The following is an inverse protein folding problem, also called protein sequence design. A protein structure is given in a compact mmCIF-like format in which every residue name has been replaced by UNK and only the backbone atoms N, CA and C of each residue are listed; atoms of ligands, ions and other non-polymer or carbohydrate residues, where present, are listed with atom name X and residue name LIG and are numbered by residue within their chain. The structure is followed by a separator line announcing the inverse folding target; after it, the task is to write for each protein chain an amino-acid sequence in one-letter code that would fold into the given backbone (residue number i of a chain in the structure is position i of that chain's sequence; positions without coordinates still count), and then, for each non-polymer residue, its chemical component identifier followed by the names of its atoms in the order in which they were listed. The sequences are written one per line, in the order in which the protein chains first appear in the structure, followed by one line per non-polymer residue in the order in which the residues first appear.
data_IF_026433583009
#
_entry.id   IF_026433583009
#
_cell.length_a   1.000
_cell.length_b   1.000
_cell.length_c   1.000
_cell.angle_alpha   90.00
_cell.angle_beta   90.00
_cell.angle_gamma   90.00
#
_symmetry.space_group_name_H-M   'P 1'
#
loop_
_entity.id
_entity.type
_entity.pdbx_description
1 polymer ?
#
# COMPACT_ATOMS: atom_id res chain seq x y z
N UNK A 1 -53.99 -12.22 14.48
CA UNK A 1 -53.37 -12.03 13.92
C UNK A 1 -51.39 -12.74 14.11
N UNK A 2 -51.14 -14.20 13.86
CA UNK A 2 -49.67 -13.98 14.74
C UNK A 2 -48.59 -14.36 13.57
N UNK A 3 -47.51 -13.20 13.53
CA UNK A 3 -46.30 -12.80 12.59
C UNK A 3 -45.73 -14.07 12.29
N UNK A 4 -45.84 -14.46 11.23
CA UNK A 4 -44.95 -15.72 10.38
C UNK A 4 -43.37 -15.76 10.64
N UNK A 5 -43.12 -17.28 10.81
CA UNK A 5 -41.97 -17.50 11.17
C UNK A 5 -40.72 -16.91 10.18
N UNK A 6 -39.84 -16.39 10.54
CA UNK A 6 -38.73 -15.67 9.83
C UNK A 6 -37.48 -17.22 9.25
N UNK A 7 -37.73 -17.06 8.29
CA UNK A 7 -37.04 -17.68 7.54
C UNK A 7 -35.46 -17.57 7.62
N UNK A 8 -34.42 -18.04 8.67
CA UNK A 8 -33.07 -18.12 8.93
C UNK A 8 -32.59 -18.38 7.56
N UNK A 9 -32.12 -17.92 6.76
CA UNK A 9 -31.39 -17.95 5.58
C UNK A 9 -30.44 -18.84 5.84
N UNK A 10 -29.74 -20.16 6.44
CA UNK A 10 -28.93 -20.20 6.71
C UNK A 10 -28.27 -21.56 5.63
N UNK A 11 -27.40 -20.29 4.95
CA UNK A 11 -26.66 -20.38 4.02
C UNK A 11 -25.10 -20.65 4.52
N UNK A 12 -25.12 -21.34 5.42
CA UNK A 12 -23.94 -22.29 6.14
C UNK A 12 -24.25 -23.38 5.54
N UNK A 13 -24.64 -24.14 4.51
CA UNK A 13 -24.44 -25.97 4.39
C UNK A 13 -23.14 -25.40 3.31
N UNK A 14 -21.92 -25.78 4.24
CA UNK A 14 -20.52 -26.34 3.49
C UNK A 14 -21.08 -27.31 3.38
N UNK A 15 -21.79 -27.88 2.14
CA UNK A 15 -21.67 -28.92 1.98
C UNK A 15 -19.98 -29.59 0.80
N UNK A 16 -19.78 -30.89 1.98
CA UNK A 16 -18.55 -31.23 1.67
C UNK A 16 -17.52 -30.65 1.57
N UNK A 17 -16.60 -30.79 2.76
CA UNK A 17 -14.67 -30.88 2.73
C UNK A 17 -14.09 -29.29 1.81
N UNK A 18 -14.71 -28.92 1.59
CA UNK A 18 -13.96 -27.98 0.83
C UNK A 18 -13.39 -27.03 1.74
N UNK A 19 -11.88 -26.31 2.19
CA UNK A 19 -11.37 -25.34 2.61
C UNK A 19 -12.03 -24.17 2.42
N UNK A 20 -12.35 -23.32 3.44
CA UNK A 20 -12.34 -21.86 3.26
C UNK A 20 -11.70 -21.16 2.38
N UNK A 21 -12.24 -20.06 1.78
CA UNK A 21 -10.85 -18.91 0.99
C UNK A 21 -10.15 -18.56 1.51
N UNK A 22 -10.08 -18.14 2.81
CA UNK A 22 -9.47 -17.79 3.79
C UNK A 22 -8.55 -18.53 4.36
N UNK A 23 -8.58 -19.86 4.74
CA UNK A 23 -7.99 -20.70 5.11
C UNK A 23 -6.39 -21.60 4.02
N UNK A 24 -7.31 -21.53 2.27
CA UNK A 24 -6.38 -21.61 1.01
C UNK A 24 -5.88 -20.73 1.18
N UNK A 25 -6.00 -19.38 1.51
CA UNK A 25 -4.99 -18.18 1.31
C UNK A 25 -3.98 -18.01 2.46
N UNK A 26 -4.08 -18.82 3.58
CA UNK A 26 -3.39 -18.60 4.57
C UNK A 26 -2.42 -19.83 4.61
N UNK A 27 -2.47 -20.85 3.81
CA UNK A 27 -1.49 -22.19 3.75
C UNK A 27 -1.21 -21.66 2.38
N UNK A 28 -1.54 -21.19 0.98
CA UNK A 28 -0.37 -20.54 -0.05
C UNK A 28 0.54 -19.75 -0.12
N UNK A 29 0.05 -18.39 1.35
CA UNK A 29 0.82 -17.73 1.95
C UNK A 29 2.19 -18.17 2.46
N UNK A 30 1.61 -18.93 3.52
CA UNK A 30 2.74 -19.78 4.37
C UNK A 30 3.64 -20.72 3.63
N UNK A 31 3.21 -21.23 2.55
CA UNK A 31 3.89 -21.97 1.74
C UNK A 31 4.62 -21.58 0.32
N UNK A 32 4.33 -20.24 0.03
CA UNK A 32 5.19 -19.27 -0.47
C UNK A 32 5.98 -18.44 0.37
N UNK A 33 6.02 -18.30 2.00
CA UNK A 33 7.05 -17.69 2.55
C UNK A 33 8.15 -18.47 2.79
N UNK A 34 9.28 -17.67 2.21
CA UNK A 34 10.70 -18.59 1.63
C UNK A 34 11.07 -18.87 0.38
N UNK A 35 9.83 -18.98 -0.24
CA UNK A 35 10.58 -19.00 -1.81
C UNK A 35 11.07 -17.84 -2.13
N UNK A 36 12.46 -17.88 -2.64
CA UNK A 36 12.89 -17.29 -4.03
C UNK A 36 12.10 -16.03 -4.70
N UNK A 37 12.66 -15.33 -5.10
CA UNK A 37 12.06 -14.76 -6.51
C UNK A 37 11.76 -15.98 -7.56
N UNK A 38 10.62 -15.53 -8.05
CA UNK A 38 10.06 -16.71 -9.37
C UNK A 38 9.21 -17.76 -8.63
N UNK A 39 9.38 -18.37 -7.22
CA UNK A 39 9.59 -19.60 -6.72
C UNK A 39 7.84 -19.83 -6.18
N UNK A 40 7.10 -18.33 -6.54
CA UNK A 40 5.48 -18.15 -5.42
C UNK A 40 4.72 -18.56 -6.65
N UNK A 41 5.44 -18.83 -8.24
CA UNK A 41 4.67 -19.05 -9.09
C UNK A 41 4.12 -20.68 -9.12
N UNK A 42 5.22 -21.21 -8.70
CA UNK A 42 4.77 -22.40 -8.90
C UNK A 42 4.26 -23.32 -7.61
N UNK A 43 4.20 -22.82 -6.32
CA UNK A 43 3.55 -22.77 -5.28
C UNK A 43 1.91 -22.50 -5.56
N UNK A 44 1.76 -21.57 -6.60
CA UNK A 44 0.00 -21.41 -6.70
C UNK A 44 -0.18 -22.49 -7.79
N UNK A 45 0.48 -22.76 -8.67
CA UNK A 45 0.15 -23.98 -9.65
C UNK A 45 -0.35 -25.00 -9.01
N UNK A 46 1.08 -25.69 -7.93
CA UNK A 46 0.65 -26.84 -7.20
C UNK A 46 -0.15 -26.81 -6.50
N UNK A 47 -0.86 -25.82 -5.72
CA UNK A 47 -1.76 -26.01 -4.73
C UNK A 47 -3.11 -25.92 -5.47
N UNK A 48 -3.32 -25.11 -6.82
CA UNK A 48 -4.26 -25.16 -7.84
C UNK A 48 -4.58 -26.66 -8.64
N UNK A 49 -3.75 -27.03 -8.65
CA UNK A 49 -3.72 -28.36 -9.24
C UNK A 49 -3.86 -29.71 -7.98
N UNK A 50 -3.26 -29.43 -7.13
CA UNK A 50 -3.78 -30.45 -6.10
C UNK A 50 -5.32 -30.32 -5.41
N UNK A 51 -5.99 -28.94 -5.52
CA UNK A 51 -7.16 -28.49 -4.82
C UNK A 51 -8.27 -28.97 -6.51
N UNK A 52 -7.88 -29.35 -7.49
CA UNK A 52 -8.72 -29.32 -8.74
C UNK A 52 -9.19 -27.80 -8.76
N UNK A 53 -8.76 -26.60 -8.47
CA UNK A 53 -8.74 -25.36 -8.50
C UNK A 53 -7.86 -24.77 -9.88
N UNK A 54 -8.63 -23.70 -10.41
CA UNK A 54 -8.22 -22.79 -11.30
C UNK A 54 -7.16 -21.91 -10.69
N UNK A 55 -6.38 -21.56 -10.99
CA UNK A 55 -5.02 -20.83 -10.37
C UNK A 55 -5.20 -19.23 -10.18
N UNK A 56 -6.21 -18.61 -10.93
CA UNK A 56 -6.91 -17.35 -10.88
C UNK A 56 -7.70 -17.10 -9.58
N UNK A 57 -8.28 -18.58 -8.69
CA UNK A 57 -8.68 -18.67 -7.72
C UNK A 57 -7.70 -18.59 -6.79
N UNK A 58 -6.73 -19.57 -6.16
CA UNK A 58 -5.70 -18.82 -5.39
C UNK A 58 -5.42 -17.52 -5.57
N UNK A 59 -5.01 -16.70 -6.70
CA UNK A 59 -4.45 -15.48 -6.78
C UNK A 59 -5.87 -14.75 -5.87
N UNK A 60 -7.05 -14.60 -6.36
CA UNK A 60 -7.86 -13.67 -5.74
C UNK A 60 -8.01 -13.94 -3.84
N UNK A 61 -8.18 -15.25 -4.11
CA UNK A 61 -7.47 -15.64 -2.09
C UNK A 61 -6.75 -14.71 -1.48
N UNK A 62 -5.66 -14.61 -2.08
CA UNK A 62 -4.79 -14.19 -1.75
C UNK A 62 -4.43 -12.54 -1.99
N UNK A 63 -5.26 -12.28 -2.88
CA UNK A 63 -5.62 -10.50 -3.39
C UNK A 63 -6.80 -10.78 -2.08
N UNK A 64 -7.45 -11.31 -1.74
CA UNK A 64 -8.70 -10.75 -0.14
C UNK A 64 -7.78 -11.21 1.17
N UNK A 65 -6.81 -11.95 1.12
CA UNK A 65 -5.99 -12.06 2.38
C UNK A 65 -5.19 -10.51 2.59
N UNK A 66 -4.26 -10.01 1.66
CA UNK A 66 -3.68 -8.92 1.52
C UNK A 66 -4.88 -7.67 1.74
N UNK A 67 -6.14 -7.71 1.70
CA UNK A 67 -7.05 -6.59 1.44
C UNK A 67 -7.38 -7.12 3.28
N UNK A 68 -7.89 -7.81 3.74
CA UNK A 68 -8.02 -8.10 4.91
C UNK A 68 -7.21 -7.53 6.27
N UNK A 69 -5.43 -7.74 5.73
CA UNK A 69 -4.57 -7.10 6.29
C UNK A 69 -4.47 -5.85 6.45
N UNK A 70 -4.95 -4.99 5.35
CA UNK A 70 -5.16 -3.60 5.80
C UNK A 70 -6.16 -3.07 5.85
N UNK A 71 -7.16 -3.80 6.07
CA UNK A 71 -8.52 -3.21 6.92
C UNK A 71 -8.22 -3.85 8.32
N UNK A 72 -7.58 -4.71 8.56
CA UNK A 72 -7.30 -4.80 10.10
C UNK A 72 -6.56 -3.84 10.87
N UNK A 73 -5.21 -2.96 9.66
CA UNK A 73 -4.67 -1.90 10.34
C UNK A 73 -5.61 -1.19 10.85
N UNK A 74 -6.26 -0.39 10.53
CA UNK A 74 -7.29 0.33 10.27
C UNK A 74 -8.62 0.46 11.29
N UNK A 75 -9.18 -1.33 11.21
CA UNK A 75 -10.50 -1.76 11.62
C UNK A 75 -10.23 -2.73 12.01
N UNK A 76 -9.80 -3.25 13.24
CA UNK A 76 -9.54 -5.32 13.36
C UNK A 76 -11.05 -5.94 13.30
N UNK A 77 -11.93 -5.43 13.81
CA UNK A 77 -13.36 -5.86 13.93
C UNK A 77 -14.19 -6.17 12.63
N UNK A 78 -14.06 -4.97 11.60
CA UNK A 78 -14.69 -5.47 10.40
C UNK A 78 -13.69 -5.76 9.71
N UNK A 79 -12.40 -6.10 9.81
CA UNK A 79 -11.92 -7.39 8.94
C UNK A 79 -11.60 -8.54 9.73
N UNK A 80 -11.83 -8.94 10.84
CA UNK A 80 -12.64 -10.22 11.60
C UNK A 80 -14.00 -10.43 10.37
N UNK A 81 -15.06 -9.72 10.17
CA UNK A 81 -15.98 -9.91 9.42
C UNK A 81 -15.75 -10.15 7.76
N UNK A 82 -15.07 -9.40 7.25
CA UNK A 82 -14.69 -9.76 5.99
C UNK A 82 -14.11 -10.90 5.44
N UNK A 83 -13.41 -12.03 6.56
CA UNK A 83 -13.20 -13.10 6.43
C UNK A 83 -14.49 -14.71 6.30
N UNK A 84 -15.56 -13.70 6.55
CA UNK A 84 -16.70 -15.07 6.33
C UNK A 84 -17.76 -14.37 4.87
N UNK A 85 -17.58 -13.22 4.25
CA UNK A 85 -17.46 -12.59 2.92
C UNK A 85 -16.49 -13.72 1.87
N UNK A 86 -17.56 -13.70 0.81
CA UNK A 86 -17.13 -14.51 -0.92
C UNK A 86 -15.69 -13.24 -0.90
N UNK A 87 -14.64 -14.38 -1.29
CA UNK A 87 -12.89 -13.79 -1.45
C UNK A 87 -13.87 -12.63 -3.19
N UNK A 88 -14.66 -12.60 -3.82
CA UNK A 88 -14.92 -11.55 -4.85
C UNK A 88 -15.69 -10.07 -3.89
N UNK A 89 -16.04 -10.14 -2.95
CA UNK A 89 -16.70 -9.29 -2.03
C UNK A 89 -15.63 -8.61 -1.15
N UNK A 90 -15.19 -9.35 -0.65
CA UNK A 90 -13.30 -8.79 0.12
C UNK A 90 -12.49 -7.80 -0.75
N UNK A 91 -12.27 -8.43 -2.01
CA UNK A 91 -11.67 -7.90 -2.83
C UNK A 91 -12.51 -6.21 -3.01
N UNK A 92 -13.73 -6.44 -3.35
CA UNK A 92 -13.87 -5.14 -4.27
C UNK A 92 -13.97 -3.80 -2.43
N UNK A 93 -14.71 -4.65 -1.38
CA UNK A 93 -14.53 -3.69 -0.18
C UNK A 93 -13.26 -3.33 0.19
N UNK A 94 -12.34 -4.16 0.20
CA UNK A 94 -10.93 -3.57 0.37
C UNK A 94 -10.40 -2.80 -0.45
N UNK A 95 -10.64 -2.70 -1.73
CA UNK A 95 -10.05 -1.98 -2.64
C UNK A 95 -10.93 -0.41 -2.66
N UNK A 96 -12.10 -0.89 -2.21
CA UNK A 96 -13.20 0.67 -2.12
C UNK A 96 -12.47 1.30 -0.79
N UNK A 97 -12.16 0.83 0.40
CA UNK A 97 -11.58 1.32 1.37
C UNK A 97 -10.53 2.06 1.34
N UNK A 98 -9.99 1.84 0.16
CA UNK A 98 -8.66 2.51 -0.49
C UNK A 98 -9.11 3.82 -0.50
N UNK A 99 -10.40 3.92 -0.60
CA UNK A 99 -10.14 5.67 -0.87
C UNK A 99 -11.79 6.35 -0.55
N UNK A 100 -12.60 5.32 -0.26
CA UNK A 100 -14.04 5.94 0.74
C UNK A 100 -14.41 4.47 1.38
N UNK A 101 -13.86 5.07 2.76
CA UNK A 101 -13.59 4.49 3.74
C UNK A 101 -15.21 3.71 4.23
N UNK A 102 -15.96 4.93 3.93
CA UNK A 102 -17.18 5.04 5.28
C UNK A 102 -18.63 4.59 4.08
N UNK A 103 -18.38 4.46 2.95
CA UNK A 103 -19.51 3.91 2.01
C UNK A 103 -18.90 2.24 1.36
N UNK A 104 -17.84 1.87 1.57
CA UNK A 104 -17.28 0.82 1.35
C UNK A 104 -17.78 -0.04 2.86
N UNK A 105 -17.73 0.02 3.85
CA UNK A 105 -17.74 -0.63 5.02
C UNK A 105 -19.46 -0.67 4.95
N UNK A 106 -20.27 0.99 4.43
CA UNK A 106 -21.73 0.68 4.65
C UNK A 106 -22.07 -0.17 3.43
N UNK A 107 -21.79 -0.62 2.83
CA UNK A 107 -21.78 -1.60 1.62
C UNK A 107 -21.80 -3.07 2.12
N UNK A 108 -20.65 -2.86 3.09
CA UNK A 108 -20.06 -4.16 3.93
C UNK A 108 -21.32 -4.58 4.53
N UNK A 109 -21.99 -3.80 5.53
CA UNK A 109 -23.32 -3.78 6.44
C UNK A 109 -24.41 -4.18 5.59
N UNK A 110 -24.63 -3.44 4.26
CA UNK A 110 -25.73 -3.55 3.67
C UNK A 110 -25.76 -5.35 3.03
N UNK A 111 -24.37 -5.39 2.44
CA UNK A 111 -24.08 -6.70 2.01
C UNK A 111 -24.71 -8.63 2.80
N UNK A 112 -24.21 -7.85 4.48
CA UNK A 112 -23.97 -8.70 5.08
C UNK A 112 -26.22 -9.36 5.64
N UNK A 113 -26.46 -8.04 5.28
CA UNK A 113 -27.95 -7.58 5.73
C UNK A 113 -28.51 -8.23 4.60
N UNK A 114 -28.26 -9.31 3.38
CA UNK A 114 -28.79 -9.46 3.01
C UNK A 114 -29.18 -8.61 1.56
N UNK A 115 -29.15 -7.06 2.16
CA UNK A 115 -30.15 -6.14 1.40
C UNK A 115 -29.35 -5.72 -0.15
N UNK A 116 -28.25 -6.18 -0.46
CA UNK A 116 -27.40 -6.29 -1.44
C UNK A 116 -26.57 -7.37 -1.99
N UNK A 117 -26.25 -7.80 -3.38
CA UNK A 117 -25.87 -9.13 -4.14
C UNK A 117 -24.20 -8.28 -3.70
N UNK A 118 -23.25 -9.38 -4.14
CA UNK A 118 -22.01 -9.06 -5.21
C UNK A 118 -21.92 -8.19 -6.50
N UNK A 119 -22.71 -8.70 -7.20
CA UNK A 119 -23.19 -7.99 -8.12
C UNK A 119 -23.32 -6.05 -8.10
N UNK A 120 -24.44 -5.96 -6.87
CA UNK A 120 -24.52 -4.57 -6.58
C UNK A 120 -23.51 -4.14 -5.68
N UNK A 121 -22.57 -4.73 -5.11
CA UNK A 121 -21.58 -4.52 -4.44
C UNK A 121 -20.46 -3.44 -5.37
N UNK A 122 -19.98 -4.31 -6.50
CA UNK A 122 -19.25 -4.06 -7.73
C UNK A 122 -19.96 -3.02 -8.94
N UNK A 123 -21.07 -2.56 -8.60
CA UNK A 123 -21.80 -1.77 -10.05
C UNK A 123 -21.41 -0.38 -8.76
N UNK A 124 -21.87 -0.73 -7.41
CA UNK A 124 -21.56 1.07 -6.05
C UNK A 124 -20.23 1.56 -6.07
N UNK A 125 -19.34 0.43 -6.41
CA UNK A 125 -17.70 0.30 -5.95
C UNK A 125 -17.28 1.04 -7.23
N UNK A 126 -17.96 0.65 -8.34
CA UNK A 126 -17.59 1.48 -9.82
C UNK A 126 -18.00 2.58 -9.93
N UNK A 127 -19.32 3.17 -9.27
CA UNK A 127 -19.27 4.77 -9.41
C UNK A 127 -19.33 4.79 -8.69
N UNK A 128 -18.77 4.79 -7.29
CA UNK A 128 -17.61 5.71 -6.48
C UNK A 128 -16.68 5.63 -7.08
N UNK A 129 -15.48 5.13 -7.81
CA UNK A 129 -14.25 5.13 -8.45
C UNK A 129 -14.51 6.19 -9.36
N UNK A 130 -15.73 6.14 -10.30
CA UNK A 130 -16.08 7.53 -11.37
C UNK A 130 -16.26 8.87 -10.30
N UNK A 131 -16.65 8.80 -9.77
CA UNK A 131 -17.12 10.05 -9.11
C UNK A 131 -15.43 10.58 -8.27
N UNK A 132 -15.20 9.46 -7.84
CA UNK A 132 -13.43 9.61 -7.30
C UNK A 132 -12.36 9.87 -8.33
N UNK A 133 -12.77 9.21 -9.64
CA UNK A 133 -11.96 9.33 -10.35
C UNK A 133 -10.70 10.56 -10.81
N UNK A 134 -11.67 11.44 -11.10
CA UNK A 134 -10.89 12.87 -10.98
C UNK A 134 -9.66 13.37 -9.89
N UNK A 135 -10.24 13.11 -8.40
CA UNK A 135 -9.45 13.18 -7.53
C UNK A 135 -8.12 12.23 -7.19
N UNK A 136 -8.39 10.79 -7.91
CA UNK A 136 -7.48 9.92 -8.05
C UNK A 136 -6.58 10.57 -9.13
N UNK A 137 -6.88 11.16 -10.27
CA UNK A 137 -6.38 11.37 -11.37
C UNK A 137 -5.49 12.72 -11.29
N UNK A 138 -6.09 13.69 -10.16
CA UNK A 138 -5.47 14.74 -9.56
C UNK A 138 -4.09 13.76 -8.56
N UNK A 139 -4.01 12.85 -7.40
CA UNK A 139 -3.41 12.34 -6.80
C UNK A 139 -1.92 11.98 -7.59
N UNK A 140 -2.17 11.02 -8.24
CA UNK A 140 -1.28 10.57 -9.39
C UNK A 140 -0.61 11.57 -9.70
N UNK A 141 -1.12 12.21 -10.70
CA UNK A 141 -0.53 14.03 -11.00
C UNK A 141 0.29 14.82 -9.93
N UNK A 142 0.01 14.45 -9.11
CA UNK A 142 0.67 15.39 -7.79
C UNK A 142 1.51 14.37 -7.27
N UNK A 143 1.53 13.19 -7.32
CA UNK A 143 2.47 12.20 -6.52
C UNK A 143 4.06 12.19 -7.84
N UNK A 144 3.33 12.60 -8.92
CA UNK A 144 4.41 12.23 -9.86
C UNK A 144 4.98 13.93 -10.26
N UNK A 145 4.70 14.83 -9.96
CA UNK A 145 5.24 16.49 -9.57
C UNK A 145 5.92 16.30 -8.84
N UNK A 146 5.68 15.76 -7.37
CA UNK A 146 6.33 15.68 -6.15
C UNK A 146 7.73 15.15 -6.54
N UNK A 147 7.55 14.17 -7.30
CA UNK A 147 9.16 13.07 -7.50
C UNK A 147 9.84 14.04 -8.27
N UNK A 148 8.92 14.93 -9.40
CA UNK A 148 9.58 15.55 -10.20
C UNK A 148 10.92 16.59 -9.74
N UNK A 149 10.12 17.35 -8.86
CA UNK A 149 10.66 18.38 -7.97
C UNK A 149 11.86 18.01 -6.90
N UNK A 150 11.56 16.82 -6.26
CA UNK A 150 12.69 15.80 -5.95
C UNK A 150 13.88 15.29 -6.58
N UNK A 151 13.35 14.99 -7.47
CA UNK A 151 14.56 14.29 -8.23
C UNK A 151 15.47 15.72 -9.30
N UNK A 152 14.76 16.50 -9.58
CA UNK A 152 14.98 18.28 -9.67
C UNK A 152 16.15 18.57 -8.91
N UNK A 153 16.17 18.49 -7.50
CA UNK A 153 16.64 18.57 -6.18
C UNK A 153 18.00 17.65 -6.37
N UNK A 154 17.55 16.42 -6.38
CA UNK A 154 18.73 15.65 -6.67
C UNK A 154 19.57 15.67 -7.52
N UNK A 155 19.52 15.95 -8.64
CA UNK A 155 20.14 15.92 -9.92
C UNK A 155 20.81 17.34 -9.85
N UNK A 156 20.48 18.41 -9.32
CA UNK A 156 21.00 19.58 -8.72
C UNK A 156 22.41 19.41 -7.87
N UNK A 157 22.32 18.69 -6.40
CA UNK A 157 22.92 17.84 -5.91
C UNK A 157 24.16 17.55 -6.35
N UNK A 158 23.69 16.44 -7.16
CA UNK A 158 23.95 15.50 -8.48
C UNK A 158 24.71 15.74 -9.38
N UNK A 159 25.64 16.60 -9.04
CA UNK A 159 26.71 16.79 -10.31
C UNK A 159 26.55 16.67 -11.67
N UNK A 160 26.97 16.94 -12.95
CA UNK A 160 26.91 16.26 -13.83
C UNK A 160 28.04 14.98 -14.42
N UNK A 161 28.24 14.76 -13.72
CA UNK A 161 28.87 13.19 -13.52
C UNK A 161 28.21 12.00 -13.43
N UNK A 162 27.26 12.17 -12.21
CA UNK A 162 25.84 11.16 -12.02
C UNK A 162 24.97 10.62 -13.55
N UNK A 163 25.00 9.53 -13.54
CA UNK A 163 23.22 8.92 -14.57
C UNK A 163 22.60 8.66 -14.09
N UNK A 164 21.07 8.42 -13.78
CA UNK A 164 20.07 7.21 -13.13
C UNK A 164 20.46 6.07 -14.00
N UNK A 165 19.76 5.48 -13.64
CA UNK A 165 19.68 4.13 -13.65
C UNK A 165 18.82 3.62 -13.80
N UNK A 166 18.18 2.55 -14.62
CA UNK A 166 16.39 2.08 -15.17
C UNK A 166 16.02 1.07 -13.39
N UNK A 167 16.90 0.73 -12.94
CA UNK A 167 16.81 -0.07 -11.99
C UNK A 167 17.53 0.14 -10.49
N UNK A 168 16.77 0.71 -8.97
CA UNK A 168 17.24 0.47 -7.97
C UNK A 168 17.44 -1.07 -7.33
N UNK A 169 17.71 -1.22 -6.26
CA UNK A 169 17.87 -2.58 -5.67
C UNK A 169 17.05 -2.62 -4.82
N UNK A 170 15.78 -1.84 -4.85
CA UNK A 170 14.27 -2.06 -4.20
C UNK A 170 13.34 -2.00 -5.31
N UNK A 171 13.00 -1.51 -5.97
CA UNK A 171 12.25 -1.30 -7.37
C UNK A 171 11.24 -2.59 -7.27
N UNK A 172 11.72 -3.61 -7.06
CA UNK A 172 11.14 -4.83 -6.59
C UNK A 172 10.19 -4.97 -6.11
N UNK A 173 10.31 -4.22 -4.68
CA UNK A 173 9.20 -4.36 -3.43
C UNK A 173 8.23 -3.32 -3.30
N UNK A 174 8.10 -2.75 -4.62
CA UNK A 174 6.81 -1.96 -5.20
C UNK A 174 5.90 -0.93 -3.82
N UNK A 175 6.06 -0.38 -2.76
CA UNK A 175 5.47 0.16 -1.95
C UNK A 175 6.62 0.79 -1.10
N UNK A 176 7.58 1.00 -1.45
CA UNK A 176 8.43 2.28 -0.61
C UNK A 176 8.58 3.06 -1.51
N UNK A 177 9.44 4.30 -0.41
CA UNK A 177 9.41 5.52 -0.86
C UNK A 177 9.95 5.43 -2.41
N UNK A 178 9.77 6.43 -3.14
CA UNK A 178 10.28 6.30 -4.71
C UNK A 178 11.82 6.29 -4.63
N UNK A 179 11.90 4.97 -5.15
CA UNK A 179 13.89 5.08 -4.95
C UNK A 179 13.97 5.01 -6.59
N UNK A 180 15.39 6.18 -6.87
CA UNK A 180 16.01 6.09 -7.82
C UNK A 180 17.62 5.79 -7.93
N UNK A 181 17.98 4.89 -8.61
CA UNK A 181 19.28 4.79 -8.46
C UNK A 181 20.50 5.65 -9.77
N UNK A 182 21.22 6.03 -9.30
CA UNK A 182 22.55 6.75 -10.30
C UNK A 182 23.58 5.82 -9.87
N UNK A 183 24.51 6.02 -11.01
CA UNK A 183 25.97 5.67 -11.12
C UNK A 183 26.81 7.35 -11.05
N UNK A 184 27.63 6.98 -10.91
CA UNK A 184 28.56 7.83 -11.28
C UNK A 184 30.18 7.38 -12.32
N UNK A 185 29.75 8.51 -13.05
CA UNK A 185 30.33 7.91 -14.88
C UNK A 185 31.92 7.67 -14.57
N UNK A 186 32.61 8.26 -13.60
CA UNK A 186 34.09 7.90 -13.85
C UNK A 186 34.39 7.02 -12.71
N UNK A 187 33.26 6.93 -11.66
CA UNK A 187 33.82 6.26 -10.20
C UNK A 187 32.71 4.80 -9.99
N UNK A 188 33.36 3.97 -9.38
CA UNK A 188 32.24 2.73 -9.36
C UNK A 188 31.18 3.52 -7.52
N UNK A 189 30.82 4.48 -8.23
CA UNK A 189 30.11 5.13 -7.18
C UNK A 189 28.63 5.13 -7.23
N UNK A 190 27.58 4.88 -6.38
CA UNK A 190 26.50 4.50 -6.52
C UNK A 190 25.37 5.56 -5.48
N UNK A 191 24.76 5.93 -6.04
CA UNK A 191 23.28 6.89 -5.10
C UNK A 191 22.04 6.00 -5.35
N UNK A 192 21.64 6.51 -3.96
CA UNK A 192 19.93 6.03 -4.06
C UNK A 192 19.31 7.37 -3.19
N UNK A 193 18.56 7.99 -4.62
CA UNK A 193 17.50 9.07 -3.85
C UNK A 193 16.54 8.02 -3.19
N UNK A 194 15.88 8.56 -2.43
CA UNK A 194 14.99 8.37 -1.41
C UNK A 194 13.94 9.49 -1.47
N UNK A 195 12.98 9.16 -1.80
CA UNK A 195 11.78 10.60 -2.13
C UNK A 195 10.24 10.25 -0.51
N UNK A 196 10.41 10.26 0.13
CA UNK A 196 9.39 9.62 1.21
C UNK A 196 8.21 10.37 0.75
N UNK A 197 7.38 9.96 1.36
CA UNK A 197 5.55 10.70 0.98
C UNK A 197 5.49 10.60 -0.76
N UNK A 198 4.91 11.72 -1.29
CA UNK A 198 3.98 12.87 0.10
C UNK A 198 3.41 12.32 0.91
N UNK A 199 3.55 12.70 2.39
CA UNK A 199 2.89 12.52 3.36
C UNK A 199 1.98 13.64 3.55
N UNK A 200 0.62 13.72 3.91
CA UNK A 200 0.28 15.24 4.28
C UNK A 200 -0.29 15.59 5.53
N UNK A 201 0.15 14.64 6.20
CA UNK A 201 0.26 15.08 8.01
C UNK A 201 1.77 15.22 8.91
N UNK A 202 2.37 15.59 9.58
CA UNK A 202 2.95 15.85 10.06
C UNK A 202 3.46 13.96 11.20
N UNK A 203 2.26 13.80 11.64
CA UNK A 203 1.81 12.65 12.08
C UNK A 203 2.28 11.04 11.11
N UNK A 204 1.82 11.57 9.99
CA UNK A 204 2.40 10.20 9.46
C UNK A 204 3.94 10.11 8.93
N UNK A 205 4.19 11.50 8.60
CA UNK A 205 6.39 11.18 8.83
C UNK A 205 6.80 10.68 9.67
N UNK A 206 6.35 10.58 11.25
CA UNK A 206 6.60 10.28 12.23
C UNK A 206 6.39 8.81 12.47
N UNK A 207 5.34 8.53 12.00
CA UNK A 207 4.88 6.74 11.57
C UNK A 207 6.03 6.04 10.99
N UNK A 208 6.31 6.60 9.75
CA UNK A 208 7.05 6.15 8.49
C UNK A 208 8.93 6.87 8.75
N UNK A 209 9.01 7.28 9.76
CA UNK A 209 10.53 7.63 9.73
C UNK A 209 11.39 6.19 9.87
N UNK A 210 11.21 5.56 10.90
CA UNK A 210 11.50 4.42 11.24
C UNK A 210 11.59 3.79 9.93
N UNK A 211 10.73 3.68 8.84
CA UNK A 211 10.58 2.59 7.73
C UNK A 211 11.70 3.36 6.38
N UNK A 212 11.52 4.54 6.69
CA UNK A 212 12.21 5.65 5.95
C UNK A 212 14.08 5.13 6.14
N UNK A 213 14.31 5.29 7.07
CA UNK A 213 15.92 5.28 8.21
C UNK A 213 16.18 4.18 8.03
N UNK A 214 15.43 2.91 8.06
CA UNK A 214 15.83 1.63 7.90
C UNK A 214 16.43 1.41 6.68
N UNK A 215 15.45 1.83 5.56
CA UNK A 215 15.84 1.75 4.14
C UNK A 215 16.80 2.49 3.69
N UNK A 216 17.08 3.52 4.36
CA UNK A 216 18.50 4.15 3.79
C UNK A 216 19.83 3.97 4.38
N UNK A 217 19.63 3.05 5.70
CA UNK A 217 21.25 2.71 6.30
C UNK A 217 21.40 1.61 6.08
N UNK A 218 20.33 0.73 5.28
CA UNK A 218 19.94 -0.47 4.57
C UNK A 218 20.79 -0.44 2.98
N UNK A 219 20.43 1.09 2.56
CA UNK A 219 21.21 0.80 1.02
C UNK A 219 22.75 1.46 1.24
N UNK A 220 22.91 2.35 2.46
CA UNK A 220 24.20 2.57 2.99
C UNK A 220 25.35 1.40 3.07
N UNK A 221 24.28 1.05 4.10
CA UNK A 221 25.51 -0.78 4.40
C UNK A 221 25.48 -1.72 3.05
N UNK A 222 25.03 -1.51 1.88
CA UNK A 222 24.90 -2.40 0.83
C UNK A 222 26.11 -1.42 -0.11
N UNK A 223 27.04 -0.28 0.05
CA UNK A 223 27.69 0.69 -0.69
C UNK A 223 27.30 1.93 -1.21
N UNK A 224 25.53 2.26 -1.53
CA UNK A 224 25.38 2.96 -1.83
C UNK A 224 25.30 4.74 -1.08
N UNK A 225 25.40 5.54 -1.50
CA UNK A 225 25.22 7.29 -0.93
C UNK A 225 24.41 7.06 -1.04
N UNK A 226 23.41 7.87 -0.21
CA UNK A 226 22.05 7.96 0.27
C UNK A 226 21.28 9.12 0.12
N UNK A 227 20.42 10.16 -0.72
CA UNK A 227 20.01 11.02 -0.57
C UNK A 227 18.64 11.20 0.00
N UNK A 228 18.54 11.41 0.62
CA UNK A 228 16.79 11.48 1.38
C UNK A 228 16.61 13.29 0.57
N UNK A 229 15.18 13.21 -0.26
CA UNK A 229 14.54 14.60 -0.17
C UNK A 229 13.55 14.14 0.38
N UNK A 230 13.14 15.50 1.36
CA UNK A 230 11.88 16.08 2.11
C UNK A 230 11.60 17.70 1.77
N UNK A 231 10.26 17.95 2.33
CA UNK A 231 9.89 19.08 2.21
C UNK A 231 9.97 20.15 2.89
N UNK A 232 11.16 20.92 2.34
CA UNK A 232 11.57 22.22 3.37
C UNK A 232 10.17 22.96 4.59
N UNK A 233 10.66 23.41 5.50
CA UNK A 233 9.88 24.00 6.71
C UNK A 233 8.94 23.01 7.01
N UNK A 234 8.97 21.98 7.24
CA UNK A 234 8.55 20.70 8.15
C UNK A 234 9.06 20.12 9.53
N UNK A 235 10.05 20.62 9.53
CA UNK A 235 11.22 19.99 11.07
C UNK A 235 11.13 18.58 10.58
N UNK A 236 10.91 17.95 9.22
CA UNK A 236 11.19 16.65 9.06
C UNK A 236 12.64 16.22 9.01
N UNK A 237 13.61 17.45 8.69
CA UNK A 237 15.02 17.14 7.94
C UNK A 237 15.40 16.69 9.85
N UNK A 238 14.94 17.77 10.41
CA UNK A 238 15.56 17.25 11.95
C UNK A 238 15.39 16.43 12.62
N UNK A 239 13.79 15.84 12.22
CA UNK A 239 13.13 14.63 13.17
C UNK A 239 14.53 13.64 12.50
N UNK A 240 14.74 13.11 11.44
CA UNK A 240 15.21 11.99 10.70
C UNK A 240 17.05 12.42 10.85
N UNK A 241 17.84 13.48 10.97
CA UNK A 241 18.36 13.92 11.60
C UNK A 241 18.97 13.31 13.37
N UNK A 242 18.37 13.77 14.05
CA UNK A 242 17.67 13.02 15.24
C UNK A 242 18.03 11.34 15.10
N UNK A 243 17.18 11.17 14.25
CA UNK A 243 17.21 9.53 13.99
C UNK A 243 18.42 9.13 14.24
N UNK A 244 19.46 9.51 13.04
CA UNK A 244 20.98 9.14 12.65
C UNK A 244 21.78 9.35 13.82
N UNK A 245 21.17 10.72 14.73
CA UNK A 245 22.36 10.75 15.75
C UNK A 245 22.03 9.72 16.76
N UNK A 246 20.81 9.70 17.19
CA UNK A 246 20.25 8.24 17.93
C UNK A 246 21.12 7.13 18.05
N UNK A 247 21.49 6.54 16.56
CA UNK A 247 21.85 5.42 16.18
C UNK A 247 23.61 5.14 16.15
N UNK A 248 24.14 6.40 16.45
CA UNK A 248 25.65 6.95 16.37
C UNK A 248 25.96 6.65 15.14
N UNK A 249 24.69 6.57 13.29
CA UNK A 249 25.30 6.13 12.56
C UNK A 249 26.36 7.67 11.18
N UNK A 250 27.12 7.42 11.69
CA UNK A 250 27.98 8.33 11.38
C UNK A 250 27.91 8.57 9.20
N UNK A 251 26.91 9.80 9.41
CA UNK A 251 26.10 10.18 7.99
C UNK A 251 26.84 10.37 6.99
N UNK A 252 28.03 9.90 6.16
CA UNK A 252 29.02 10.71 5.37
C UNK A 252 28.09 10.14 3.70
N UNK A 253 27.29 8.81 4.33
CA UNK A 253 27.00 8.41 2.99
C UNK A 253 25.42 8.91 2.94
N UNK A 254 24.58 9.32 4.24
CA UNK A 254 23.29 9.65 4.00
C UNK A 254 23.45 11.11 4.18
N UNK A 255 22.80 11.74 3.17
CA UNK A 255 22.34 13.38 3.12
C UNK A 255 21.12 13.26 2.58
N UNK A 256 20.27 14.30 3.90
CA UNK A 256 18.91 14.65 4.07
C UNK A 256 18.82 16.02 3.16
N UNK A 257 18.31 16.28 2.36
CA UNK A 257 17.92 17.66 1.52
C UNK A 257 17.02 18.28 1.27
N UNK A 258 16.49 19.35 1.92
CA UNK A 258 15.37 20.50 2.13
C UNK A 258 14.95 20.53 0.69
N UNK A 259 13.81 21.15 0.66
CA UNK A 259 13.62 21.44 -1.52
C UNK A 259 11.26 21.73 -1.09
N UNK A 260 11.33 22.79 -2.10
CA UNK A 260 10.08 23.11 -1.82
C UNK A 260 9.14 22.24 -2.46
N UNK A 261 8.95 21.21 -1.77
CA UNK A 261 8.30 19.92 -2.70
C UNK A 261 6.94 20.16 -2.46
N UNK A 262 5.78 20.03 -3.45
CA UNK A 262 4.46 20.37 -3.94
C UNK A 262 3.73 19.40 -2.91
N UNK A 263 3.33 20.12 -2.06
CA UNK A 263 2.13 18.94 -0.76
C UNK A 263 0.70 19.06 -1.82
N UNK A 264 0.29 17.85 -0.72
CA UNK A 264 -0.66 17.49 -1.37
C UNK A 264 -1.80 18.46 -0.74
N UNK A 265 -3.20 18.81 -1.81
CA UNK A 265 -3.95 19.90 -0.41
C UNK A 265 -4.10 19.00 0.86
N UNK A 266 -4.44 19.27 1.79
CA UNK A 266 -5.05 19.25 3.19
C UNK A 266 -6.04 18.71 2.77
N UNK A 267 -6.43 17.45 3.06
CA UNK A 267 -8.12 17.24 3.04
C UNK A 267 -9.11 17.81 3.97
N UNK A 268 -10.04 17.99 3.71
CA UNK A 268 -10.99 18.55 4.62
C UNK A 268 -11.22 18.16 5.39
N UNK A 269 -11.02 18.65 6.68
CA UNK A 269 -11.02 18.20 7.96
C UNK A 269 -12.85 18.12 7.87
N UNK A 270 -13.10 16.62 8.49
CA UNK A 270 -14.19 16.20 8.69
C UNK A 270 -15.21 16.73 9.65
N UNK A 271 -16.07 17.92 8.67
CA UNK A 271 -16.31 18.73 9.71
C UNK A 271 -16.99 20.50 9.82
N UNK A 272 -17.20 20.54 8.02
CA UNK A 272 -18.78 21.40 8.16
C UNK A 272 -19.41 20.94 6.61
N UNK A 273 -20.54 20.29 7.16
CA UNK A 273 -21.51 20.27 6.85
C UNK A 273 -22.12 21.16 6.13
N UNK A 274 -21.80 22.09 4.77
CA UNK A 274 -22.47 22.82 3.84
C UNK A 274 -23.83 22.66 4.07
N UNK A 275 -24.50 22.94 4.84
CA UNK A 275 -25.98 23.85 4.78
C UNK A 275 -25.92 24.98 4.16
N UNK A 276 -26.32 24.63 2.45
CA UNK A 276 -26.77 26.14 1.99
C UNK A 276 -27.83 25.38 1.16
#
# INVERSE_FOLDING_TARGET
MAPAPRRRNRNSSNSLGQPSWYELAREVSQAAAGKGYGGHEDVYATFAAERGLHIQSVRRALTALAGISKVAALDPGRAGRLRDLPATVVNTIARWAEYDRRAAFEAMDRYEAGAIGTRQVDIEEREARKRNADFFAHLTRYEGLYELDAFDTAFAHLLKDWRSEPAGPFDAMGKGPFSRCFRHRQRDERCLLLVPGPFPQPRDWENERNGIMLQAVGAASIGYRVLIVVPQASGIKSMLEVWLKTFALTGDRIEILETELRQLPKEPEDGEASTS
#
